data_IF_551990197511
#
_entry.id   IF_551990197511
#
_cell.length_a   1.000
_cell.length_b   1.000
_cell.length_c   1.000
_cell.angle_alpha   90.00
_cell.angle_beta   90.00
_cell.angle_gamma   90.00
#
_symmetry.space_group_name_H-M   'P 1'
#
loop_
_entity.id
_entity.type
_entity.pdbx_description
1 polymer ?
#
# COMPACT_ATOMS: atom_id res chain seq x y z
N UNK A 1 -10.69 -39.15 -3.56
CA UNK A 1 -10.73 -37.81 -3.85
C UNK A 1 -9.72 -36.93 -3.33
N UNK A 2 -9.13 -36.66 -4.04
CA UNK A 2 -7.59 -35.97 -4.18
C UNK A 2 -8.62 -34.36 -3.90
N UNK A 3 -7.89 -33.64 -2.56
CA UNK A 3 -9.00 -32.44 -2.67
C UNK A 3 -7.87 -31.51 -3.18
N UNK A 4 -7.91 -31.20 -4.52
CA UNK A 4 -7.24 -30.05 -4.96
C UNK A 4 -7.82 -28.54 -5.09
N UNK A 5 -7.41 -28.08 -3.70
CA UNK A 5 -7.52 -26.76 -3.57
C UNK A 5 -6.98 -25.83 -4.71
N UNK A 6 -7.83 -25.27 -5.49
CA UNK A 6 -7.17 -24.51 -6.33
C UNK A 6 -5.82 -23.02 -5.91
N UNK A 7 -4.82 -23.04 -6.55
CA UNK A 7 -3.69 -22.07 -5.88
C UNK A 7 -4.32 -21.02 -4.55
N UNK A 8 -5.79 -20.28 -5.97
CA UNK A 8 -6.43 -19.32 -4.92
C UNK A 8 -7.16 -19.48 -3.48
N UNK A 9 -7.78 -20.80 -3.99
CA UNK A 9 -8.31 -20.84 -2.66
C UNK A 9 -6.97 -21.13 -1.48
N UNK A 10 -6.04 -22.07 -1.25
CA UNK A 10 -5.12 -22.45 -0.97
C UNK A 10 -4.35 -20.81 -0.59
N UNK A 11 -4.18 -19.83 -1.30
CA UNK A 11 -4.00 -18.48 -0.84
C UNK A 11 -4.58 -17.69 -0.22
N UNK A 12 -6.40 -17.83 -0.41
CA UNK A 12 -6.76 -17.39 0.53
C UNK A 12 -6.88 -17.84 1.83
N UNK A 13 -6.66 -19.16 2.35
CA UNK A 13 -6.54 -19.49 3.37
C UNK A 13 -5.54 -19.20 4.51
N UNK A 14 -4.13 -18.53 3.61
CA UNK A 14 -3.05 -18.60 4.22
C UNK A 14 -3.47 -17.06 4.59
N UNK A 15 -3.97 -16.21 3.78
CA UNK A 15 -3.95 -14.34 4.15
C UNK A 15 -4.99 -14.10 5.47
N UNK A 16 -5.95 -15.13 5.47
CA UNK A 16 -6.64 -15.06 6.36
C UNK A 16 -6.30 -14.68 7.75
N UNK A 17 -6.47 -13.60 8.92
CA UNK A 17 -6.08 -13.62 9.67
C UNK A 17 -5.22 -11.83 10.09
N UNK A 18 -4.32 -11.67 11.16
CA UNK A 18 -4.07 -10.19 11.77
C UNK A 18 -2.73 -10.18 10.92
N UNK A 19 -2.12 -8.96 10.35
CA UNK A 19 -0.99 -8.52 9.95
C UNK A 19 -0.84 -7.21 10.62
N UNK A 20 0.57 -7.19 11.00
CA UNK A 20 0.92 -5.98 11.35
C UNK A 20 1.90 -5.67 10.06
N UNK A 21 1.92 -4.15 10.14
CA UNK A 21 3.23 -3.63 8.92
C UNK A 21 4.48 -3.61 9.91
N UNK A 22 5.75 -3.85 8.98
CA UNK A 22 7.11 -4.41 9.65
C UNK A 22 7.99 -3.45 8.61
N UNK A 23 7.43 -3.16 7.50
CA UNK A 23 8.36 -2.17 6.73
C UNK A 23 7.32 -1.64 5.76
N UNK A 24 8.04 -0.45 5.55
CA UNK A 24 7.23 0.63 4.07
C UNK A 24 8.72 0.98 3.20
N UNK A 25 8.62 0.53 1.68
CA UNK A 25 9.30 1.66 1.01
C UNK A 25 8.38 1.91 -0.24
N UNK A 26 9.34 2.61 -1.43
CA UNK A 26 8.53 2.45 -2.25
C UNK A 26 10.02 2.37 -3.22
N UNK A 27 9.37 2.13 -4.74
CA UNK A 27 9.67 1.75 -5.93
C UNK A 27 9.32 2.90 -6.95
N UNK A 28 10.18 3.36 -8.24
CA UNK A 28 9.80 4.20 -8.79
C UNK A 28 9.25 5.57 -8.98
N UNK A 29 9.45 6.05 -7.73
CA UNK A 29 8.02 7.40 -7.18
C UNK A 29 9.00 8.57 -7.50
N UNK A 30 8.26 8.83 -8.67
CA UNK A 30 8.29 10.05 -9.24
C UNK A 30 7.46 11.14 -8.91
N UNK A 31 7.69 12.31 -8.30
CA UNK A 31 7.02 13.36 -7.76
C UNK A 31 6.67 14.42 -8.88
N UNK A 32 5.74 14.84 -9.90
CA UNK A 32 5.71 15.45 -11.05
C UNK A 32 4.91 17.25 -10.14
N UNK A 33 5.37 17.96 -10.30
CA UNK A 33 4.64 19.27 -10.32
C UNK A 33 4.51 19.97 -11.45
N UNK A 34 3.14 20.35 -11.69
CA UNK A 34 3.08 21.40 -13.22
C UNK A 34 2.78 22.91 -12.44
N UNK A 35 3.79 23.53 -12.69
CA UNK A 35 3.52 25.06 -13.01
C UNK A 35 2.89 25.77 -13.66
N UNK A 36 2.54 27.46 -14.08
CA UNK A 36 1.86 27.55 -15.37
C UNK A 36 3.27 27.93 -16.06
N UNK A 37 4.50 28.09 -15.81
CA UNK A 37 5.47 28.48 -16.24
C UNK A 37 6.71 26.86 -16.53
N UNK A 38 6.35 26.01 -15.30
CA UNK A 38 6.88 24.62 -15.77
C UNK A 38 6.49 23.38 -15.25
N UNK A 39 6.99 22.33 -15.94
CA UNK A 39 6.56 20.79 -15.21
C UNK A 39 7.73 20.48 -14.93
N UNK A 40 7.77 20.03 -13.70
CA UNK A 40 9.02 19.74 -13.09
C UNK A 40 9.12 18.03 -12.45
N UNK A 41 9.78 17.43 -12.49
CA UNK A 41 9.39 15.91 -12.27
C UNK A 41 10.81 15.46 -11.25
N UNK A 42 10.75 14.94 -9.97
CA UNK A 42 11.51 14.53 -9.20
C UNK A 42 11.61 13.34 -8.77
N UNK A 43 12.65 12.22 -8.55
CA UNK A 43 12.67 10.90 -8.47
C UNK A 43 12.55 11.49 -6.36
N UNK A 44 11.63 10.45 -5.80
CA UNK A 44 11.38 10.56 -4.29
C UNK A 44 12.10 9.27 -3.90
N UNK A 45 12.05 8.79 -2.80
CA UNK A 45 12.42 7.78 -1.77
C UNK A 45 11.22 8.25 -0.81
N UNK A 46 10.50 7.37 -0.71
CA UNK A 46 9.70 6.79 0.71
C UNK A 46 10.20 5.89 1.42
N UNK A 47 10.06 6.15 2.70
CA UNK A 47 10.32 5.12 4.30
C UNK A 47 9.70 5.44 5.12
N UNK A 48 8.90 4.58 5.98
CA UNK A 48 8.05 3.84 6.79
C UNK A 48 8.97 4.30 8.44
N UNK A 49 7.91 4.37 9.43
CA UNK A 49 8.29 4.69 10.52
C UNK A 49 7.03 4.61 11.38
N UNK A 50 7.38 4.43 13.06
CA UNK A 50 5.98 4.22 13.37
C UNK A 50 5.01 3.49 13.52
N UNK A 51 5.07 2.17 13.01
CA UNK A 51 4.39 1.51 12.67
C UNK A 51 3.28 0.66 13.71
N UNK A 52 2.18 1.33 13.92
CA UNK A 52 1.09 0.85 14.52
C UNK A 52 -0.16 0.80 13.22
N UNK A 53 0.20 -0.04 12.03
CA UNK A 53 -1.22 -0.54 11.29
C UNK A 53 -1.11 -1.42 11.06
N UNK A 54 -2.38 -2.11 10.98
CA UNK A 54 -2.62 -4.02 10.84
C UNK A 54 -3.71 -3.59 10.00
N UNK A 55 -3.55 -5.03 9.31
CA UNK A 55 -4.89 -5.54 8.17
C UNK A 55 -5.22 -6.91 8.82
N UNK A 56 -6.43 -7.04 9.05
CA UNK A 56 -7.25 -8.13 9.43
C UNK A 56 -8.54 -9.04 8.11
N UNK A 57 -7.85 -9.59 7.34
CA UNK A 57 -8.09 -10.46 6.52
C UNK A 57 -9.48 -11.44 7.40
N UNK A 58 -10.43 -11.50 7.13
CA UNK A 58 -11.83 -12.24 7.41
C UNK A 58 -12.33 -13.00 6.43
N UNK A 59 -12.50 -14.29 6.66
CA UNK A 59 -13.21 -15.21 5.67
C UNK A 59 -15.11 -15.25 5.80
N UNK A 60 -15.79 -14.78 6.87
CA UNK A 60 -17.13 -14.68 6.69
C UNK A 60 -17.93 -13.46 7.59
N UNK A 61 -18.03 -12.16 7.36
CA UNK A 61 -17.85 -12.24 5.48
C UNK A 61 -16.27 -12.27 5.17
N UNK A 62 -16.27 -12.40 3.88
CA UNK A 62 -15.04 -11.63 2.96
C UNK A 62 -14.60 -10.28 3.07
N UNK A 63 -13.62 -9.56 4.43
CA UNK A 63 -13.83 -8.60 4.70
C UNK A 63 -12.40 -8.28 4.91
N UNK A 64 -11.66 -7.16 4.59
CA UNK A 64 -10.59 -6.44 5.01
C UNK A 64 -10.64 -5.21 5.68
N UNK A 65 -10.42 -5.72 6.86
CA UNK A 65 -10.15 -4.49 8.17
C UNK A 65 -8.96 -3.75 8.45
N UNK A 66 -8.51 -2.63 7.76
CA UNK A 66 -7.72 -1.66 8.16
C UNK A 66 -7.42 -0.64 9.26
N UNK A 67 -6.77 -1.21 10.77
CA UNK A 67 -6.72 -0.41 12.04
C UNK A 67 -4.87 0.42 11.76
N UNK A 68 -5.10 1.70 12.14
CA UNK A 68 -4.25 2.06 12.75
C UNK A 68 -3.45 2.96 11.91
N UNK A 69 -1.82 3.35 11.99
CA UNK A 69 -1.41 4.39 11.11
C UNK A 69 0.08 3.63 11.46
N UNK A 70 1.21 4.76 10.27
CA UNK A 70 2.68 4.70 10.89
C UNK A 70 2.92 6.23 10.01
N UNK A 71 3.92 6.39 10.04
CA UNK A 71 4.40 7.77 9.44
C UNK A 71 5.13 7.59 8.20
N UNK A 72 4.87 8.26 7.12
CA UNK A 72 5.57 8.05 5.94
C UNK A 72 6.66 9.03 5.94
N UNK A 73 7.60 8.98 5.56
CA UNK A 73 8.52 9.92 5.13
C UNK A 73 8.92 10.03 3.92
N UNK A 74 8.61 11.06 2.93
CA UNK A 74 9.48 11.56 1.42
C UNK A 74 10.33 12.18 1.58
N UNK A 75 11.53 11.57 0.97
CA UNK A 75 12.76 12.72 0.43
C UNK A 75 12.83 12.54 -1.17
N UNK A 76 12.85 13.98 -1.47
CA UNK A 76 13.32 14.13 -2.92
C UNK A 76 14.02 15.13 -2.74
N UNK A 77 15.10 14.64 -3.88
CA UNK A 77 16.57 15.27 -3.94
C UNK A 77 16.49 15.85 -5.59
N UNK A 78 16.87 16.79 -6.07
CA UNK A 78 17.18 17.67 -6.76
C UNK A 78 18.75 18.55 -6.96
N UNK A 79 18.84 18.72 -8.03
CA UNK A 79 20.22 19.59 -8.50
C UNK A 79 20.80 20.26 -7.45
N UNK A 80 19.49 21.20 -6.72
CA UNK A 80 19.68 22.33 -6.24
C UNK A 80 19.42 22.20 -4.98
N UNK A 81 18.62 21.19 -4.49
CA UNK A 81 18.04 20.98 -2.88
C UNK A 81 17.55 19.57 -2.66
N UNK A 82 18.19 19.14 -1.17
CA UNK A 82 17.00 17.91 -0.89
C UNK A 82 15.70 18.66 -0.30
N UNK A 83 14.54 18.08 -0.74
CA UNK A 83 13.23 18.34 0.60
C UNK A 83 13.30 17.24 1.50
N UNK A 84 12.38 17.00 2.44
CA UNK A 84 12.17 15.96 3.28
C UNK A 84 10.68 16.42 3.91
N UNK A 85 9.59 15.62 3.58
CA UNK A 85 8.28 15.68 4.02
C UNK A 85 7.93 14.64 5.04
N UNK A 86 7.03 14.44 5.96
CA UNK A 86 6.50 13.66 6.33
C UNK A 86 5.05 13.52 6.83
N UNK A 87 4.04 12.79 6.20
CA UNK A 87 2.92 12.14 6.38
C UNK A 87 2.12 10.83 6.63
N UNK A 88 0.94 11.06 7.07
CA UNK A 88 0.27 9.72 7.42
C UNK A 88 -0.21 8.71 6.36
N UNK A 89 0.37 7.01 6.68
CA UNK A 89 -0.12 6.41 5.85
C UNK A 89 -1.85 6.72 5.76
N UNK A 90 -2.33 6.67 6.63
CA UNK A 90 -3.71 7.30 6.52
C UNK A 90 -4.68 8.31 5.07
N UNK A 91 -3.65 8.98 5.18
CA UNK A 91 -3.54 10.39 3.61
C UNK A 91 -3.28 9.28 2.61
N UNK A 92 -2.87 8.31 2.24
CA UNK A 92 -2.84 7.40 1.37
C UNK A 92 -3.57 6.22 0.80
N UNK A 93 -3.12 5.37 1.94
CA UNK A 93 -3.75 4.20 2.16
C UNK A 93 -4.77 3.52 2.77
N UNK A 94 -5.91 4.42 3.45
CA UNK A 94 -6.71 4.24 4.34
C UNK A 94 -7.76 3.41 3.71
N UNK A 95 -8.48 4.85 2.52
CA UNK A 95 -9.59 4.14 1.55
C UNK A 95 -9.33 3.06 0.78
N UNK A 96 -8.29 2.61 0.55
CA UNK A 96 -7.58 1.72 -0.49
C UNK A 96 -7.93 0.44 0.33
N UNK A 97 -7.29 0.53 1.24
CA UNK A 97 -7.05 -0.71 2.09
C UNK A 97 -8.29 -1.65 2.87
N UNK A 98 -9.51 -1.37 2.95
CA UNK A 98 -11.07 -2.48 3.38
C UNK A 98 -11.57 -2.12 2.17
N UNK A 99 -12.65 -3.03 3.04
CA UNK A 99 -13.70 -3.48 2.01
C UNK A 99 -13.81 -5.09 1.65
N UNK A 100 -14.42 -5.27 0.82
CA UNK A 100 -14.67 -7.05 0.67
C UNK A 100 -13.31 -7.05 -0.30
N UNK A 101 -12.57 -8.65 -0.31
CA UNK A 101 -11.71 -9.07 -0.71
C UNK A 101 -11.51 -10.62 -1.42
N UNK A 102 -11.21 -10.71 -2.30
CA UNK A 102 -10.89 -12.25 -3.31
C UNK A 102 -9.29 -12.15 -3.86
N UNK A 103 -8.93 -13.63 -3.71
CA UNK A 103 -7.89 -13.37 -4.64
C UNK A 103 -7.94 -14.17 -5.95
N UNK A 104 -7.43 -13.72 -6.93
CA UNK A 104 -7.02 -13.96 -8.69
C UNK A 104 -5.74 -13.77 -9.05
N UNK A 105 -5.10 -15.22 -9.46
CA UNK A 105 -3.83 -15.09 -10.25
C UNK A 105 -2.93 -14.04 -9.34
N UNK A 106 -2.81 -14.78 -8.11
CA UNK A 106 -1.80 -13.29 -7.29
C UNK A 106 -2.14 -12.17 -6.90
N UNK A 107 -3.17 -11.86 -7.19
CA UNK A 107 -3.86 -10.14 -6.93
C UNK A 107 -4.71 -10.28 -6.01
N UNK A 108 -4.39 -9.59 -4.75
CA UNK A 108 -5.52 -8.77 -3.87
C UNK A 108 -6.18 -7.90 -4.85
N UNK A 109 -8.05 -8.55 -4.32
CA UNK A 109 -8.60 -7.45 -5.36
C UNK A 109 -9.69 -7.32 -3.88
N UNK A 110 -9.87 -5.81 -4.07
CA UNK A 110 -10.52 -4.93 -3.18
C UNK A 110 -11.79 -4.68 -3.50
N UNK A 111 -12.62 -4.65 -3.41
CA UNK A 111 -14.41 -4.46 -3.80
C UNK A 111 -14.82 -3.18 -2.44
N UNK A 112 -14.47 -1.92 -2.95
CA UNK A 112 -15.71 -1.05 -1.97
C UNK A 112 -16.92 -0.36 -3.37
N UNK A 113 -18.03 0.20 -3.13
CA UNK A 113 -19.07 0.60 -3.90
C UNK A 113 -18.36 1.78 -5.00
N UNK A 114 -16.98 2.34 -4.70
CA UNK A 114 -16.68 3.38 -5.31
C UNK A 114 -15.33 3.43 -5.78
N UNK A 115 -14.37 2.27 -5.50
CA UNK A 115 -13.23 1.98 -5.45
C UNK A 115 -13.05 0.57 -5.82
N UNK A 116 -12.26 0.41 -7.24
CA UNK A 116 -11.41 -1.04 -7.13
C UNK A 116 -10.33 -0.55 -7.17
N UNK A 117 -9.73 -1.21 -6.33
CA UNK A 117 -7.98 -1.71 -6.26
C UNK A 117 -7.61 -3.00 -6.98
N UNK A 118 -6.23 -2.97 -7.44
CA UNK A 118 -5.74 -4.51 -7.88
C UNK A 118 -4.26 -4.22 -7.10
N UNK A 119 -4.25 -4.80 -6.03
CA UNK A 119 -2.87 -4.84 -4.79
C UNK A 119 -2.23 -5.99 -5.35
N UNK A 120 -1.01 -6.11 -6.03
CA UNK A 120 -0.07 -7.50 -6.35
C UNK A 120 0.56 -8.46 -4.89
N UNK A 121 0.17 -9.51 -4.83
CA UNK A 121 0.93 -10.09 -3.42
C UNK A 121 1.89 -10.70 -4.02
N UNK A 122 3.25 -9.72 -3.70
CA UNK A 122 4.27 -10.18 -4.13
C UNK A 122 5.03 -11.36 -3.26
N UNK A 123 4.31 -11.95 -1.92
CA UNK A 123 5.10 -12.58 -1.06
C UNK A 123 3.87 -12.67 -0.31
N UNK A 124 3.03 -14.15 -0.29
CA UNK A 124 2.72 -14.45 0.76
C UNK A 124 3.34 -16.06 1.15
N UNK A 125 3.40 -16.16 2.94
CA UNK A 125 3.64 -17.52 3.59
C UNK A 125 3.07 -17.22 4.89
N UNK A 126 3.02 -18.04 6.33
CA UNK A 126 2.93 -18.10 7.39
C UNK A 126 2.93 -17.09 8.02
N UNK A 127 4.04 -16.53 7.82
CA UNK A 127 4.24 -15.95 9.06
C UNK A 127 4.58 -13.78 8.16
N UNK A 128 5.03 -14.31 6.51
CA UNK A 128 4.95 -12.62 5.41
C UNK A 128 4.06 -12.41 5.04
N UNK A 129 3.24 -10.85 4.99
CA UNK A 129 2.95 -10.57 3.85
C UNK A 129 3.78 -9.49 3.13
N UNK A 130 3.61 -9.65 1.59
CA UNK A 130 4.13 -8.27 1.20
C UNK A 130 3.06 -7.76 0.06
N UNK A 131 2.66 -6.82 0.13
CA UNK A 131 1.81 -5.75 -1.21
C UNK A 131 2.78 -5.43 -1.61
N UNK A 132 2.67 -5.07 -3.06
CA UNK A 132 2.82 -3.67 -3.69
C UNK A 132 1.70 -3.60 -4.83
N UNK A 133 1.63 -2.23 -4.35
CA UNK A 133 0.50 -0.97 -4.42
C UNK A 133 0.66 0.23 -5.39
N UNK A 134 0.35 0.43 -6.46
CA UNK A 134 0.66 1.33 -7.56
C UNK A 134 -0.55 2.17 -7.04
N UNK A 135 0.67 3.65 -6.92
CA UNK A 135 -0.14 4.69 -6.31
C UNK A 135 0.19 5.89 -7.65
N UNK A 136 -1.02 6.26 -7.55
CA UNK A 136 -1.20 7.72 -9.12
C UNK A 136 -1.96 8.64 -8.00
N UNK A 137 -1.05 9.59 -6.96
CA UNK A 137 -1.83 10.36 -6.10
C UNK A 137 -1.75 12.13 -6.04
N UNK A 138 -2.96 12.99 -6.44
CA UNK A 138 -2.36 14.23 -6.50
C UNK A 138 -2.39 14.43 -4.90
N UNK A 139 -1.21 15.14 -4.68
CA UNK A 139 -0.98 16.22 -3.04
C UNK A 139 -1.14 17.44 -3.48
N UNK A 140 -2.19 18.08 -2.78
CA UNK A 140 -2.18 19.67 -2.29
C UNK A 140 -0.54 20.29 -0.92
N UNK A 141 0.24 21.07 -2.17
CA UNK A 141 1.40 21.53 -1.41
C UNK A 141 1.35 22.60 -1.22
N UNK A 142 0.20 23.63 -0.27
CA UNK A 142 0.32 25.08 0.07
C UNK A 142 -0.25 25.71 -1.05
N UNK A 143 -1.01 24.95 -1.96
CA UNK A 143 -1.99 25.61 -3.34
C UNK A 143 -0.81 25.41 -4.70
N UNK A 144 0.10 24.27 -4.39
CA UNK A 144 0.37 23.53 -5.85
C UNK A 144 -0.01 22.53 -5.79
N UNK A 145 -0.38 21.97 -6.87
CA UNK A 145 -0.52 20.42 -6.83
C UNK A 145 0.24 20.01 -7.48
N UNK A 146 0.78 18.73 -6.53
CA UNK A 146 1.66 18.01 -7.37
C UNK A 146 1.34 16.25 -7.30
N UNK A 147 1.64 15.53 -8.65
CA UNK A 147 1.25 14.25 -8.71
C UNK A 147 2.48 13.26 -8.63
N UNK A 148 1.87 12.35 -7.82
CA UNK A 148 2.97 11.43 -6.95
C UNK A 148 2.62 9.94 -7.73
N UNK A 149 3.46 9.41 -8.95
CA UNK A 149 3.33 8.28 -8.99
C UNK A 149 4.06 7.60 -8.27
N UNK A 150 3.75 6.43 -8.08
CA UNK A 150 4.56 5.16 -7.04
C UNK A 150 4.47 3.67 -6.59
N UNK A 151 5.46 2.76 -6.71
CA UNK A 151 4.72 1.44 -6.46
C UNK A 151 5.28 1.49 -4.70
N UNK A 152 4.21 1.23 -4.09
CA UNK A 152 4.61 1.41 -2.48
C UNK A 152 4.29 -0.12 -1.91
N UNK A 153 5.22 -0.43 -1.74
CA UNK A 153 6.11 -1.47 -0.81
C UNK A 153 6.07 -1.87 0.84
N UNK A 154 4.76 -2.96 0.89
CA UNK A 154 4.58 -2.85 1.96
C UNK A 154 4.92 -4.57 2.74
N UNK A 155 5.58 -5.09 3.83
CA UNK A 155 5.88 -5.56 4.23
C UNK A 155 5.34 -5.88 6.32
N UNK A 156 4.12 -7.04 5.84
CA UNK A 156 3.84 -7.28 7.35
C UNK A 156 4.25 -8.75 8.10
N UNK A 157 4.20 -8.47 8.94
CA UNK A 157 4.48 -9.72 9.87
C UNK A 157 3.22 -10.51 10.38
N UNK A 158 2.79 -11.52 10.73
CA UNK A 158 1.32 -11.94 11.41
C UNK A 158 1.79 -12.13 12.53
N UNK A 159 -0.16 -11.29 13.16
CA UNK A 159 0.07 -11.55 14.57
C UNK A 159 -0.73 -12.58 15.18
N UNK A 160 0.46 -12.78 16.05
CA UNK A 160 -0.37 -14.38 16.72
C UNK A 160 -0.99 -13.75 17.55
N UNK A 161 -2.41 -13.77 17.68
CA UNK A 161 -3.61 -13.46 18.62
C UNK A 161 -3.69 -14.66 20.03
#
# INVERSE_FOLDING_TARGET
MIDELSIEDALETLIIGKWGVTDFSSENAVLTSDSSDKKTAINVENSGSDYDFTLNFKEHPKQLIAKGDFSITMTGTSEKSTFSRTFKCTDFLNDLLLGDWGIINSSLYLSLEKVHATILISELTETSLKLNIEIDKTIDNNGSTENLNSIFCLTFARINS
#
